data_IF_707508171140
#
_entry.id   IF_707508171140
#
_cell.length_a   1.000
_cell.length_b   1.000
_cell.length_c   1.000
_cell.angle_alpha   90.00
_cell.angle_beta   90.00
_cell.angle_gamma   90.00
#
_symmetry.space_group_name_H-M   'P 1'
#
loop_
_entity.id
_entity.type
_entity.pdbx_description
1 polymer ?
#
# COMPACT_ATOMS: atom_id res chain seq x y z
N UNK A 1 15.00 -44.50 -50.59
CA UNK A 1 14.53 -44.84 -49.44
C UNK A 1 15.32 -44.81 -48.58
N UNK A 2 14.68 -44.24 -47.39
CA UNK A 2 15.13 -44.32 -46.10
C UNK A 2 16.12 -45.59 -46.02
N UNK A 3 17.11 -46.05 -45.37
CA UNK A 3 17.28 -47.24 -44.49
C UNK A 3 16.38 -47.15 -43.06
N UNK A 4 15.75 -49.06 -43.04
CA UNK A 4 15.16 -49.17 -41.71
C UNK A 4 15.58 -48.65 -40.36
N UNK A 5 16.84 -48.66 -40.96
CA UNK A 5 18.08 -48.13 -39.30
C UNK A 5 18.12 -46.72 -39.21
N UNK A 6 17.54 -45.97 -40.34
CA UNK A 6 17.59 -44.38 -39.68
C UNK A 6 15.57 -44.14 -39.41
N UNK A 7 14.78 -44.41 -40.13
CA UNK A 7 13.72 -44.43 -39.43
C UNK A 7 13.47 -45.06 -38.10
N UNK A 8 14.24 -45.53 -37.48
CA UNK A 8 13.90 -46.56 -35.92
C UNK A 8 14.54 -45.32 -35.30
N UNK A 9 16.15 -45.09 -35.65
CA UNK A 9 16.70 -43.66 -34.72
C UNK A 9 15.59 -42.55 -35.35
N UNK A 10 15.48 -41.73 -36.47
CA UNK A 10 14.38 -41.05 -36.00
C UNK A 10 12.93 -41.35 -34.91
N UNK A 11 12.08 -42.18 -35.02
CA UNK A 11 11.75 -42.47 -34.23
C UNK A 11 11.67 -42.51 -32.76
N UNK A 12 12.58 -42.94 -32.33
CA UNK A 12 13.46 -42.96 -31.19
C UNK A 12 13.40 -41.95 -30.46
N UNK A 13 14.24 -40.74 -31.35
CA UNK A 13 14.63 -39.61 -31.31
C UNK A 13 13.31 -38.72 -31.06
N UNK A 14 12.28 -38.87 -31.31
CA UNK A 14 10.55 -38.14 -32.08
C UNK A 14 10.14 -38.31 -30.58
N UNK A 15 9.92 -39.69 -30.33
CA UNK A 15 9.83 -40.35 -29.32
C UNK A 15 10.71 -39.74 -27.73
N UNK A 16 11.73 -39.49 -27.77
CA UNK A 16 12.36 -39.12 -26.43
C UNK A 16 11.75 -37.42 -26.73
N UNK A 17 11.85 -36.56 -27.35
CA UNK A 17 11.22 -35.43 -27.60
C UNK A 17 9.64 -35.07 -27.24
N UNK A 18 8.88 -35.91 -27.63
CA UNK A 18 7.59 -36.23 -26.98
C UNK A 18 7.39 -35.84 -25.26
N UNK A 19 8.56 -37.38 -25.47
CA UNK A 19 8.51 -37.62 -23.45
C UNK A 19 8.76 -36.14 -23.03
N UNK A 20 10.06 -35.80 -23.53
CA UNK A 20 10.44 -34.97 -22.72
C UNK A 20 9.21 -32.99 -22.69
N UNK A 21 8.69 -32.78 -23.88
CA UNK A 21 8.03 -31.92 -23.72
C UNK A 21 6.28 -32.33 -22.84
N UNK A 22 6.52 -33.78 -22.92
CA UNK A 22 4.83 -33.83 -21.58
C UNK A 22 5.64 -33.63 -20.27
N UNK A 23 6.74 -33.70 -20.13
CA UNK A 23 6.97 -33.41 -18.70
C UNK A 23 7.27 -31.95 -19.05
N UNK A 24 7.10 -31.09 -19.97
CA UNK A 24 7.57 -29.68 -19.56
C UNK A 24 6.26 -28.58 -19.87
N UNK A 25 5.03 -29.40 -19.79
CA UNK A 25 3.50 -28.62 -19.66
C UNK A 25 3.58 -28.04 -18.28
N UNK A 26 4.00 -27.28 -18.18
CA UNK A 26 3.04 -25.95 -17.21
C UNK A 26 3.00 -26.45 -15.85
N UNK A 27 3.80 -26.21 -14.81
CA UNK A 27 3.48 -25.89 -13.66
C UNK A 27 2.90 -24.84 -13.17
N UNK A 28 1.51 -24.60 -13.46
CA UNK A 28 1.16 -23.51 -12.46
C UNK A 28 1.50 -22.84 -11.41
N UNK A 29 1.94 -21.55 -11.15
CA UNK A 29 2.46 -21.37 -10.13
C UNK A 29 1.70 -21.59 -8.91
N UNK A 30 2.13 -22.14 -7.87
CA UNK A 30 1.17 -22.31 -6.46
C UNK A 30 1.97 -21.56 -5.40
N UNK A 31 1.31 -21.68 -4.34
CA UNK A 31 1.41 -21.24 -2.98
C UNK A 31 1.08 -21.59 -2.06
N UNK A 32 1.59 -21.92 -0.76
CA UNK A 32 1.49 -22.56 -0.28
C UNK A 32 0.95 -21.62 1.30
N UNK A 33 -0.42 -21.75 1.71
CA UNK A 33 -0.74 -21.17 2.90
C UNK A 33 -1.76 -21.37 3.94
N UNK A 34 -1.44 -20.73 5.02
CA UNK A 34 -1.96 -21.13 6.42
C UNK A 34 -3.62 -21.33 6.26
N UNK A 35 -4.42 -22.42 6.70
CA UNK A 35 -5.64 -22.44 6.77
C UNK A 35 -6.70 -21.60 7.49
N UNK A 36 -7.53 -21.18 7.28
CA UNK A 36 -8.35 -20.03 7.90
C UNK A 36 -8.93 -20.78 9.26
N UNK A 37 -8.61 -20.55 10.62
CA UNK A 37 -9.20 -21.36 11.72
C UNK A 37 -8.56 -22.51 11.96
N UNK A 38 -7.17 -22.37 11.56
CA UNK A 38 -6.31 -23.79 12.17
C UNK A 38 -5.46 -23.38 13.56
N UNK A 39 -6.03 -24.80 14.25
CA UNK A 39 -6.07 -24.17 16.00
C UNK A 39 -4.61 -23.87 16.28
N UNK A 40 -4.37 -22.98 17.00
CA UNK A 40 -3.42 -21.84 16.97
C UNK A 40 -1.99 -22.17 17.84
N UNK A 41 -2.10 -23.25 18.52
CA UNK A 41 -0.88 -24.27 19.22
C UNK A 41 -0.13 -25.01 17.90
N UNK A 42 -0.97 -25.47 17.21
CA UNK A 42 -0.70 -26.54 15.99
C UNK A 42 0.00 -25.75 14.98
N UNK A 43 -0.78 -24.60 14.55
CA UNK A 43 -0.17 -23.85 13.57
C UNK A 43 0.98 -22.79 13.97
N UNK A 44 0.97 -22.63 15.47
CA UNK A 44 2.34 -22.18 16.11
C UNK A 44 4.03 -22.83 16.20
N UNK A 45 3.30 -24.51 16.05
CA UNK A 45 4.09 -25.47 16.29
C UNK A 45 4.55 -25.63 14.47
N UNK A 46 4.12 -25.53 13.53
CA UNK A 46 4.20 -25.63 12.28
C UNK A 46 5.09 -24.54 11.61
N UNK A 47 4.55 -23.34 12.36
CA UNK A 47 5.55 -22.24 11.94
C UNK A 47 6.91 -22.47 12.51
N UNK A 48 7.39 -22.92 13.49
CA UNK A 48 8.83 -23.12 14.01
C UNK A 48 9.37 -24.00 13.30
N UNK A 49 8.80 -25.44 12.72
CA UNK A 49 9.12 -26.37 12.20
C UNK A 49 9.56 -26.03 10.71
N UNK A 50 8.73 -25.02 10.34
CA UNK A 50 8.51 -23.94 8.68
C UNK A 50 10.53 -23.59 8.49
N UNK A 51 10.65 -23.02 9.37
CA UNK A 51 11.74 -21.81 10.18
C UNK A 51 12.85 -22.89 10.47
N UNK A 52 12.75 -23.93 11.32
CA UNK A 52 13.80 -24.98 11.28
C UNK A 52 14.21 -25.58 10.32
N UNK A 53 13.39 -25.78 9.21
CA UNK A 53 13.62 -26.73 8.19
C UNK A 53 13.95 -26.52 6.55
N UNK A 54 14.44 -24.71 6.79
CA UNK A 54 14.82 -23.86 6.13
C UNK A 54 14.51 -22.89 5.26
N UNK A 55 13.27 -22.46 5.90
CA UNK A 55 12.58 -21.16 5.65
C UNK A 55 13.37 -20.20 6.18
N UNK A 56 13.05 -18.91 4.85
CA UNK A 56 13.79 -17.75 5.87
C UNK A 56 12.70 -17.05 6.46
N UNK A 57 12.84 -17.07 7.96
CA UNK A 57 11.76 -16.06 8.73
C UNK A 57 12.46 -15.21 9.60
N UNK A 58 13.65 -14.22 8.74
CA UNK A 58 14.19 -12.97 9.16
C UNK A 58 13.19 -12.16 9.07
N UNK A 59 12.26 -12.20 7.97
CA UNK A 59 11.23 -10.71 7.49
C UNK A 59 10.23 -10.80 8.66
N UNK A 60 9.49 -11.98 9.30
CA UNK A 60 8.76 -11.89 9.80
C UNK A 60 9.06 -12.07 11.30
N UNK A 61 10.28 -11.83 11.67
CA UNK A 61 10.90 -11.61 12.95
C UNK A 61 10.08 -10.02 13.50
N UNK A 62 9.79 -9.71 14.82
CA UNK A 62 9.69 -8.45 15.31
C UNK A 62 10.10 -7.09 14.55
N UNK A 63 11.37 -7.25 14.49
CA UNK A 63 11.73 -6.01 13.59
C UNK A 63 12.05 -6.19 12.12
N UNK A 64 11.57 -7.05 11.29
CA UNK A 64 11.74 -7.59 9.97
C UNK A 64 10.45 -6.84 8.90
N UNK A 65 10.17 -6.33 7.95
CA UNK A 65 9.42 -6.00 7.37
C UNK A 65 7.77 -6.27 6.59
N UNK A 66 8.43 -8.07 7.34
CA UNK A 66 6.83 -8.52 6.97
C UNK A 66 6.45 -9.06 8.31
N UNK A 67 6.86 -8.46 9.40
CA UNK A 67 6.42 -8.24 10.72
C UNK A 67 4.51 -8.59 11.53
N UNK A 68 4.59 -6.73 10.97
CA UNK A 68 3.11 -6.16 10.70
C UNK A 68 2.22 -6.14 9.44
N UNK A 69 0.74 -6.98 9.28
CA UNK A 69 0.71 -7.20 10.89
C UNK A 69 1.11 -8.22 11.64
N UNK A 70 1.09 -8.36 13.13
CA UNK A 70 1.35 -9.32 13.71
C UNK A 70 0.10 -10.29 13.93
N UNK A 71 0.17 -11.37 13.00
CA UNK A 71 -0.59 -12.70 13.45
C UNK A 71 -0.09 -13.55 13.11
N UNK A 72 0.28 -14.91 14.04
CA UNK A 72 0.46 -16.30 13.50
C UNK A 72 0.15 -16.72 12.16
N UNK A 73 -1.40 -16.39 11.96
CA UNK A 73 -1.60 -17.11 10.29
C UNK A 73 -1.04 -15.89 9.66
N UNK A 74 -0.71 -14.78 9.86
CA UNK A 74 0.24 -14.30 8.43
C UNK A 74 1.70 -14.82 8.49
N UNK A 75 2.60 -14.41 9.72
CA UNK A 75 3.67 -15.45 9.58
C UNK A 75 3.93 -16.38 9.00
N UNK A 76 3.12 -17.68 9.62
CA UNK A 76 2.73 -19.32 9.12
C UNK A 76 2.37 -19.05 7.71
N UNK A 77 1.47 -18.36 6.92
CA UNK A 77 1.92 -18.19 5.42
C UNK A 77 2.98 -17.76 4.71
N UNK A 78 3.68 -17.06 5.39
CA UNK A 78 4.87 -16.68 5.19
C UNK A 78 5.44 -17.67 5.02
N UNK A 79 5.90 -18.10 5.80
CA UNK A 79 7.20 -18.87 6.37
C UNK A 79 6.74 -20.61 5.62
N UNK A 80 5.70 -20.81 6.04
CA UNK A 80 4.99 -21.59 4.52
C UNK A 80 5.06 -21.97 3.11
N UNK A 81 5.01 -20.44 2.78
CA UNK A 81 5.24 -20.30 1.49
C UNK A 81 6.90 -20.27 0.77
N UNK A 82 7.71 -19.73 1.87
CA UNK A 82 9.12 -19.78 1.89
C UNK A 82 9.34 -21.06 1.73
N UNK A 83 8.99 -22.11 2.53
CA UNK A 83 9.72 -23.47 2.54
C UNK A 83 9.36 -24.34 1.53
N UNK A 84 8.03 -24.26 0.93
CA UNK A 84 7.58 -24.87 -0.42
C UNK A 84 8.07 -24.74 -1.38
N UNK A 85 8.23 -23.35 -1.43
CA UNK A 85 8.74 -22.30 -2.66
C UNK A 85 10.77 -23.17 -2.87
N UNK A 86 11.10 -23.32 -1.71
CA UNK A 86 12.80 -23.86 -1.62
C UNK A 86 12.24 -25.66 -1.99
N UNK A 87 11.54 -26.18 -1.38
CA UNK A 87 11.34 -27.45 -0.49
C UNK A 87 10.26 -28.55 -2.00
N UNK A 88 9.76 -27.94 -2.71
CA UNK A 88 8.24 -28.53 -3.97
C UNK A 88 9.59 -29.18 -4.43
N UNK A 89 10.36 -28.94 -4.84
CA UNK A 89 11.42 -29.72 -6.00
C UNK A 89 12.02 -31.40 -5.72
N UNK A 90 12.13 -30.87 -4.22
CA UNK A 90 12.47 -32.14 -3.36
C UNK A 90 11.74 -33.16 -2.78
N UNK A 91 10.42 -33.08 -3.45
CA UNK A 91 9.09 -33.39 -2.45
C UNK A 91 8.90 -32.70 -1.41
N UNK A 92 8.76 -32.06 -0.87
CA UNK A 92 8.50 -31.18 -0.30
C UNK A 92 6.81 -31.14 -0.33
N UNK A 93 6.21 -31.39 0.78
CA UNK A 93 4.95 -31.07 0.98
C UNK A 93 4.22 -29.46 1.60
N UNK A 94 3.05 -29.29 0.91
CA UNK A 94 2.38 -27.81 1.53
C UNK A 94 1.47 -28.48 2.64
N UNK A 95 1.52 -29.10 3.78
CA UNK A 95 0.41 -29.88 4.60
C UNK A 95 0.36 -29.46 5.61
N UNK A 96 2.23 -29.29 6.70
CA UNK A 96 2.29 -28.34 7.99
C UNK A 96 1.39 -29.29 8.86
N UNK A 97 0.63 -30.14 9.22
CA UNK A 97 -0.22 -31.56 9.77
C UNK A 97 -1.72 -30.87 9.60
N UNK A 98 -1.78 -30.67 8.39
CA UNK A 98 -2.66 -30.22 8.06
C UNK A 98 -3.82 -28.65 8.34
N UNK A 99 -2.40 -28.07 8.84
CA UNK A 99 -2.66 -26.70 9.06
C UNK A 99 -2.12 -25.77 8.02
N UNK A 100 -1.55 -25.65 6.83
CA UNK A 100 -1.84 -25.16 5.63
C UNK A 100 -2.26 -26.27 4.08
N UNK A 101 -2.77 -25.08 3.37
CA UNK A 101 -3.01 -25.13 1.87
C UNK A 101 -2.17 -25.20 0.74
N UNK A 102 -2.32 -25.74 -0.58
CA UNK A 102 -1.97 -25.09 -1.85
C UNK A 102 -2.96 -24.08 -2.26
N UNK A 103 -2.73 -22.90 -2.95
CA UNK A 103 -3.77 -22.10 -3.78
C UNK A 103 -3.03 -21.85 -4.90
N UNK A 104 -3.48 -21.60 -6.15
CA UNK A 104 -3.54 -21.07 -7.39
C UNK A 104 -3.52 -20.08 -7.60
N UNK A 105 -4.05 -18.94 -6.75
CA UNK A 105 -4.21 -17.68 -7.02
C UNK A 105 -3.00 -16.84 -6.46
N UNK A 106 -2.14 -16.37 -6.44
CA UNK A 106 -1.77 -15.32 -5.72
C UNK A 106 -1.98 -14.66 -4.62
N UNK A 107 -1.74 -14.87 -3.41
CA UNK A 107 -2.39 -14.53 -2.21
C UNK A 107 -2.37 -13.05 -2.43
N UNK A 108 -1.32 -12.28 -2.95
CA UNK A 108 -1.24 -11.08 -2.99
C UNK A 108 -2.72 -10.48 -3.51
N UNK A 109 -2.98 -10.95 -4.50
CA UNK A 109 -3.63 -10.15 -5.36
C UNK A 109 -5.55 -10.52 -4.92
N UNK A 110 -5.47 -11.27 -3.44
CA UNK A 110 -6.77 -11.20 -2.88
C UNK A 110 -7.03 -10.11 -2.17
N UNK A 111 -6.51 -8.71 -2.66
CA UNK A 111 -6.87 -7.52 -2.12
C UNK A 111 -8.68 -7.10 -1.72
N UNK A 112 -9.32 -7.85 -2.80
CA UNK A 112 -10.50 -7.25 -2.98
C UNK A 112 -11.33 -8.78 -2.58
N UNK A 113 -11.06 -9.37 -2.01
CA UNK A 113 -11.90 -10.68 -1.20
C UNK A 113 -11.99 -10.88 0.26
N UNK A 114 -13.15 -11.39 0.57
CA UNK A 114 -13.44 -11.22 2.62
C UNK A 114 -12.16 -12.00 3.48
N UNK A 115 -11.09 -12.20 2.48
CA UNK A 115 -10.43 -13.01 3.28
C UNK A 115 -9.46 -11.86 4.10
N UNK A 116 -9.56 -10.49 3.93
CA UNK A 116 -8.86 -9.25 5.16
C UNK A 116 -9.99 -9.79 6.24
N UNK A 117 -9.39 -10.36 7.58
CA UNK A 117 -10.33 -10.10 8.49
C UNK A 117 -10.94 -8.43 8.96
N UNK A 118 -12.07 -8.29 8.51
CA UNK A 118 -12.38 -6.75 8.21
C UNK A 118 -11.58 -5.70 9.46
N UNK A 119 -11.55 -6.11 10.32
CA UNK A 119 -10.63 -5.84 11.37
C UNK A 119 -9.27 -4.13 11.19
N UNK A 120 -8.29 -5.27 10.41
CA UNK A 120 -7.69 -4.41 9.53
C UNK A 120 -7.67 -3.57 8.62
N UNK A 121 -8.81 -3.50 8.11
CA UNK A 121 -9.53 -2.50 7.02
C UNK A 121 -10.08 -1.07 8.12
N UNK A 122 -10.56 -1.46 8.95
CA UNK A 122 -11.33 -1.01 9.70
C UNK A 122 -10.35 0.20 10.67
N UNK A 123 -9.68 -0.76 11.20
CA UNK A 123 -7.97 0.03 12.15
C UNK A 123 -7.57 1.49 10.83
N UNK A 124 -7.08 0.91 9.86
CA UNK A 124 -6.34 1.98 8.78
C UNK A 124 -7.59 2.70 8.22
N UNK A 125 -9.00 2.61 8.17
CA UNK A 125 -9.63 3.09 7.71
C UNK A 125 -10.14 4.73 8.72
N UNK A 126 -10.06 4.08 9.84
CA UNK A 126 -10.41 4.65 11.05
C UNK A 126 -8.79 5.97 11.57
N UNK A 127 -7.35 4.87 11.04
CA UNK A 127 -6.64 6.31 10.72
C UNK A 127 -6.91 7.40 9.58
N UNK A 128 -7.10 6.76 8.60
CA UNK A 128 -7.62 7.40 7.76
C UNK A 128 -8.48 8.29 7.76
N UNK A 129 -9.77 8.36 8.16
CA UNK A 129 -10.83 8.95 8.57
C UNK A 129 -10.31 10.39 9.51
N UNK A 130 -9.48 9.89 10.26
CA UNK A 130 -8.99 10.56 12.06
C UNK A 130 -7.69 11.70 11.01
N UNK A 131 -7.07 11.44 9.99
CA UNK A 131 -5.71 12.33 9.26
C UNK A 131 -6.47 12.83 8.20
N UNK A 132 -7.93 12.54 7.71
CA UNK A 132 -8.48 13.25 6.77
C UNK A 132 -9.42 14.36 7.92
N UNK A 133 -9.77 14.00 8.55
CA UNK A 133 -10.52 15.24 9.56
C UNK A 133 -9.63 16.36 9.99
N UNK A 134 -8.28 15.89 10.61
CA UNK A 134 -6.74 16.54 10.52
C UNK A 134 -7.09 17.28 10.12
N UNK A 135 -6.78 17.01 8.75
CA UNK A 135 -6.56 17.75 7.34
C UNK A 135 -7.48 18.81 6.95
N UNK A 136 -8.84 18.15 7.37
CA UNK A 136 -10.23 19.23 7.00
C UNK A 136 -9.77 20.76 8.15
N UNK A 137 -9.78 19.90 9.05
CA UNK A 137 -9.65 21.09 10.01
C UNK A 137 -8.56 22.55 9.68
N UNK A 138 -7.44 22.11 9.44
CA UNK A 138 -6.56 22.55 9.16
C UNK A 138 -6.71 23.46 7.61
N UNK A 139 -7.16 22.78 6.85
CA UNK A 139 -7.83 23.48 5.51
C UNK A 139 -8.96 24.82 6.10
N UNK A 140 -9.75 24.59 7.04
CA UNK A 140 -11.22 24.94 7.42
C UNK A 140 -10.64 26.44 8.11
N UNK A 141 -9.89 26.19 8.89
CA UNK A 141 -9.27 27.61 9.45
C UNK A 141 -7.93 28.16 8.59
N UNK A 142 -7.76 27.78 7.96
CA UNK A 142 -6.89 28.55 6.43
C UNK A 142 -8.23 29.78 5.69
N UNK A 143 -9.16 28.38 5.10
CA UNK A 143 -9.99 29.43 4.71
C UNK A 143 -10.98 30.50 5.80
N UNK A 144 -10.83 30.12 6.78
CA UNK A 144 -11.28 31.26 7.91
C UNK A 144 -10.74 32.44 7.74
N UNK A 145 -9.58 31.98 7.83
CA UNK A 145 -8.40 33.42 8.27
C UNK A 145 -8.33 34.21 6.97
N UNK A 146 -8.57 33.58 5.73
CA UNK A 146 -8.70 34.32 4.48
C UNK A 146 -9.96 35.35 4.74
N UNK A 147 -10.84 34.43 4.64
CA UNK A 147 -12.56 35.31 4.59
C UNK A 147 -12.86 36.59 5.57
N UNK A 148 -12.14 36.10 6.75
CA UNK A 148 -11.84 36.85 7.13
C UNK A 148 -11.52 38.55 7.20
N UNK A 149 -10.54 38.50 6.23
CA UNK A 149 -9.43 39.28 5.41
C UNK A 149 -9.85 39.52 4.35
N UNK A 150 -11.27 39.39 3.59
CA UNK A 150 -12.07 39.19 2.28
C UNK A 150 -13.22 40.27 2.73
N UNK A 151 -14.14 40.04 3.88
CA UNK A 151 -14.95 40.43 4.32
C UNK A 151 -14.78 42.38 4.86
N UNK A 152 -15.49 43.32 3.86
CA UNK A 152 -15.57 44.95 4.09
C UNK A 152 -15.70 44.58 5.71
N UNK A 153 -14.91 45.78 6.04
CA UNK A 153 -14.96 46.18 7.58
C UNK A 153 -16.49 47.45 7.76
N UNK A 154 -17.46 47.10 8.73
CA UNK A 154 -18.14 47.55 9.05
C UNK A 154 -18.04 48.60 10.19
N UNK A 155 -17.80 49.40 10.74
CA UNK A 155 -17.09 50.48 11.50
C UNK A 155 -18.82 51.15 11.99
N UNK A 156 -18.90 51.39 13.07
CA UNK A 156 -19.71 51.54 14.02
C UNK A 156 -19.19 53.45 14.98
N UNK A 157 -19.90 53.97 14.98
CA UNK A 157 -19.93 55.72 15.69
C UNK A 157 -19.46 55.17 16.76
N UNK A 158 -18.18 55.72 16.99
CA UNK A 158 -17.12 55.46 18.22
C UNK A 158 -15.52 54.68 17.68
N UNK A 159 -15.52 54.04 16.53
CA UNK A 159 -14.45 53.36 16.30
C UNK A 159 -13.55 54.36 16.12
N UNK A 160 -12.33 53.94 16.50
CA UNK A 160 -10.23 54.54 16.38
C UNK A 160 -9.88 54.03 15.32
N UNK A 161 -9.64 54.32 14.28
CA UNK A 161 -8.85 53.73 12.87
C UNK A 161 -7.51 54.34 13.03
N UNK A 162 -6.75 53.30 12.93
CA UNK A 162 -5.27 54.14 12.85
C UNK A 162 -4.74 54.61 11.70
N UNK A 163 -4.43 55.49 11.25
CA UNK A 163 -3.76 55.31 9.53
C UNK A 163 -2.37 55.32 9.75
N UNK A 164 -2.13 54.16 9.07
CA UNK A 164 -0.80 53.99 8.40
C UNK A 164 -0.14 54.76 7.80
N UNK A 165 0.59 55.97 8.23
CA UNK A 165 1.50 56.64 6.96
C UNK A 165 3.16 56.33 7.08
N UNK A 166 3.67 56.12 5.83
CA UNK A 166 4.52 55.65 5.43
C UNK A 166 5.26 56.67 5.26
N UNK A 167 6.19 57.09 5.49
CA UNK A 167 7.00 58.44 5.10
C UNK A 167 6.86 58.26 3.87
N UNK A 168 6.83 59.48 3.01
CA UNK A 168 7.20 59.49 1.53
C UNK A 168 8.32 60.42 1.73
N UNK A 169 9.65 60.30 1.63
CA UNK A 169 10.23 61.60 1.10
C UNK A 169 9.81 62.34 -0.57
N UNK A 170 8.79 63.58 -0.43
CA UNK A 170 9.11 64.18 -1.62
C UNK A 170 6.99 64.35 -2.11
N UNK A 171 7.08 65.39 -1.74
CA UNK A 171 5.44 66.22 -2.18
C UNK A 171 4.92 65.65 -2.75
N UNK A 172 3.35 64.47 -2.49
CA UNK A 172 1.99 65.25 -2.57
C UNK A 172 1.55 64.76 -1.67
N UNK A 173 0.63 64.56 -1.13
CA UNK A 173 -0.37 64.46 0.32
C UNK A 173 -1.43 63.91 -0.78
N UNK A 174 -1.83 62.55 -0.55
CA UNK A 174 -3.07 61.35 -0.96
C UNK A 174 -3.59 60.98 0.27
N UNK A 175 -4.52 61.38 1.06
CA UNK A 175 -5.00 60.48 1.73
C UNK A 175 -5.16 59.55 1.64
N UNK A 176 -4.24 58.16 1.28
CA UNK A 176 -4.82 56.82 1.13
C UNK A 176 -5.30 55.89 2.18
N UNK A 177 -6.83 56.09 2.55
CA UNK A 177 -7.43 55.29 3.84
C UNK A 177 -7.11 53.59 2.80
N UNK A 178 -6.59 52.81 3.12
CA UNK A 178 -6.61 51.43 3.05
C UNK A 178 -7.03 50.63 4.68
N UNK A 179 -7.68 49.43 4.32
CA UNK A 179 -8.76 48.73 5.21
C UNK A 179 -6.70 47.93 5.77
N UNK A 180 -7.10 47.54 7.23
CA UNK A 180 -5.87 46.80 7.44
C UNK A 180 -5.44 45.55 6.98
N UNK A 181 -5.14 45.19 5.48
CA UNK A 181 -3.99 44.37 4.95
C UNK A 181 -3.69 44.17 3.76
N UNK A 182 -2.95 44.66 3.31
CA UNK A 182 -2.13 44.34 1.94
C UNK A 182 -2.55 43.40 1.29
N UNK A 183 -2.45 43.25 -0.43
CA UNK A 183 -1.92 43.68 -1.16
C UNK A 183 -2.33 43.85 -2.75
N UNK A 184 -2.35 44.47 -3.54
CA UNK A 184 -2.22 44.93 -4.94
C UNK A 184 -3.22 43.92 -5.75
N UNK A 185 -3.89 44.84 -6.86
CA UNK A 185 -3.75 45.19 -7.99
C UNK A 185 -4.48 46.03 -9.18
N UNK A 186 -3.57 47.21 -9.49
CA UNK A 186 -4.52 47.84 -10.53
C UNK A 186 -5.54 48.58 -11.00
N UNK A 187 -5.30 50.16 -10.61
CA UNK A 187 -6.21 50.88 -11.42
C UNK A 187 -5.65 51.52 -12.82
N UNK A 188 -6.25 50.94 -13.71
CA UNK A 188 -6.10 51.94 -15.06
C UNK A 188 -6.89 52.99 -15.07
N UNK A 189 -6.66 54.08 -14.50
CA UNK A 189 -7.25 55.61 -14.64
C UNK A 189 -6.81 55.72 -16.05
N UNK A 190 -7.52 55.53 -17.24
CA UNK A 190 -7.72 56.72 -18.56
C UNK A 190 -8.60 58.14 -18.24
N UNK A 191 -8.25 58.67 -17.67
CA UNK A 191 -8.96 60.04 -17.77
C UNK A 191 -9.23 60.68 -18.92
N UNK A 192 -10.76 61.06 -19.10
CA UNK A 192 -11.13 61.69 -20.31
C UNK A 192 -12.95 61.64 -19.97
#
# INVERSE_FOLDING_TARGET
MASSKFISVMLMFVTIMVLINVMIVGAAKTWCVAKEGADTTALLSALNYACGAGADCEPIQSTGLCFNPDTIEGHASYAFNNYYQIKKQAGGFCDFGGSATIVEIDPSMHINTPLIRPEMVQQTTDKVKRIKEKMKISQDRQKSYVDKRRRLLEFEQGDHVFLRVTPTTGVVKEISCRPVSCDRTKHNSTEG
#
